data_IF_050902813113
#
_entry.id   IF_050902813113
#
_cell.length_a   1.000
_cell.length_b   1.000
_cell.length_c   1.000
_cell.angle_alpha   90.00
_cell.angle_beta   90.00
_cell.angle_gamma   90.00
#
_symmetry.space_group_name_H-M   'P 1'
#
loop_
_entity.id
_entity.type
_entity.pdbx_description
1 polymer ?
#
# COMPACT_ATOMS: atom_id res chain seq x y z
N UNK A 1 25.10 -10.86 3.52
CA UNK A 1 24.38 -11.95 2.13
C UNK A 1 23.48 -11.53 1.73
N UNK A 2 22.73 -11.62 0.58
CA UNK A 2 21.14 -11.50 0.45
C UNK A 2 20.09 -12.06 0.74
N UNK A 3 18.79 -11.99 1.20
CA UNK A 3 17.95 -13.01 1.27
C UNK A 3 16.52 -12.22 0.41
N UNK A 4 15.87 -13.43 0.40
CA UNK A 4 14.58 -12.79 -0.68
C UNK A 4 13.17 -13.36 0.36
N UNK A 5 12.61 -12.44 1.07
CA UNK A 5 11.81 -13.07 1.86
C UNK A 5 10.01 -13.24 1.15
N UNK A 6 9.34 -13.97 1.27
CA UNK A 6 7.79 -14.18 0.31
C UNK A 6 7.26 -13.92 1.34
N UNK A 7 5.79 -13.72 1.10
CA UNK A 7 5.00 -13.82 1.73
C UNK A 7 3.43 -14.97 1.20
N UNK A 8 2.85 -15.27 0.24
CA UNK A 8 1.85 -16.35 -0.42
C UNK A 8 2.60 -17.53 -0.93
N UNK A 9 3.24 -16.60 -1.85
CA UNK A 9 3.75 -17.93 -2.88
C UNK A 9 5.18 -17.85 -3.22
N UNK A 10 6.24 -19.15 -2.81
CA UNK A 10 7.25 -19.06 -2.88
C UNK A 10 7.99 -18.66 -4.46
N UNK A 11 7.25 -18.41 -5.38
CA UNK A 11 7.25 -18.29 -6.80
C UNK A 11 7.49 -16.87 -6.84
N UNK A 12 7.32 -15.97 -5.72
CA UNK A 12 7.36 -14.61 -6.19
C UNK A 12 9.08 -14.25 -6.03
N UNK A 13 9.67 -15.00 -4.55
CA UNK A 13 10.99 -14.93 -4.72
C UNK A 13 11.94 -15.75 -5.78
N UNK A 14 11.44 -16.83 -6.47
CA UNK A 14 12.19 -17.63 -7.28
C UNK A 14 11.86 -17.14 -8.82
N UNK A 15 11.14 -16.54 -9.44
CA UNK A 15 11.13 -15.45 -10.04
C UNK A 15 11.78 -13.96 -10.07
N UNK A 16 11.67 -13.67 -9.04
CA UNK A 16 12.62 -12.43 -8.74
C UNK A 16 14.25 -12.58 -8.39
N UNK A 17 14.65 -14.15 -8.23
CA UNK A 17 16.10 -14.21 -8.38
C UNK A 17 16.43 -14.86 -9.83
N UNK A 18 15.19 -15.50 -10.08
CA UNK A 18 15.53 -15.59 -11.52
C UNK A 18 15.86 -15.04 -12.69
N UNK A 19 15.20 -13.58 -12.73
CA UNK A 19 15.02 -12.94 -13.60
C UNK A 19 15.91 -11.50 -13.72
N UNK A 20 16.86 -11.72 -12.32
CA UNK A 20 17.54 -10.49 -12.07
C UNK A 20 18.87 -11.12 -11.48
N UNK A 21 19.89 -10.25 -10.94
CA UNK A 21 21.39 -10.30 -10.71
C UNK A 21 21.07 -10.82 -9.14
N UNK A 22 20.49 -11.24 -8.73
CA UNK A 22 20.14 -12.04 -7.63
C UNK A 22 21.03 -13.09 -7.66
N UNK A 23 20.50 -13.83 -8.67
CA UNK A 23 21.28 -15.35 -8.79
C UNK A 23 22.45 -15.35 -8.67
N UNK A 24 23.28 -14.62 -8.93
CA UNK A 24 24.91 -14.74 -8.74
C UNK A 24 24.98 -14.45 -7.49
N UNK A 25 24.55 -14.28 -6.35
CA UNK A 25 24.51 -14.06 -5.09
C UNK A 25 24.19 -15.04 -3.74
N UNK A 26 23.76 -15.96 -4.47
CA UNK A 26 23.40 -17.56 -4.07
C UNK A 26 22.09 -16.78 -2.65
N UNK A 27 20.96 -16.31 -3.14
CA UNK A 27 19.94 -15.19 -1.58
C UNK A 27 19.46 -16.45 -1.20
N UNK A 28 19.68 -16.81 -0.05
CA UNK A 28 18.07 -17.32 0.84
C UNK A 28 16.79 -17.15 0.82
N UNK A 29 15.88 -18.15 0.49
CA UNK A 29 14.47 -17.63 0.78
C UNK A 29 13.76 -18.08 1.70
N UNK A 30 13.30 -17.41 2.05
CA UNK A 30 12.26 -17.45 3.52
C UNK A 30 10.81 -16.97 3.53
N UNK A 31 10.19 -17.67 4.16
CA UNK A 31 8.59 -16.82 4.08
C UNK A 31 8.89 -16.36 5.59
N UNK A 32 7.61 -15.07 5.10
CA UNK A 32 7.70 -13.58 6.25
C UNK A 32 6.81 -14.93 6.99
N UNK A 33 6.66 -14.23 8.48
CA UNK A 33 5.71 -15.24 9.54
C UNK A 33 4.92 -13.91 9.80
N UNK A 34 3.69 -15.11 9.94
CA UNK A 34 2.75 -14.21 10.18
C UNK A 34 1.48 -14.73 11.34
N UNK A 35 0.83 -13.99 12.11
CA UNK A 35 0.12 -13.80 13.14
C UNK A 35 0.90 -13.83 14.36
N UNK A 36 1.14 -15.03 15.19
CA UNK A 36 1.35 -15.29 16.56
C UNK A 36 3.32 -15.30 16.30
N UNK A 37 3.31 -15.81 15.21
CA UNK A 37 4.67 -15.83 14.86
C UNK A 37 5.40 -14.67 14.21
N UNK A 38 4.54 -13.41 14.00
CA UNK A 38 5.22 -12.14 13.74
C UNK A 38 6.38 -11.83 14.13
N UNK A 39 6.48 -11.63 15.39
CA UNK A 39 7.73 -11.49 16.30
C UNK A 39 8.94 -12.29 15.52
N UNK A 40 8.38 -13.36 14.80
CA UNK A 40 10.38 -13.80 14.81
C UNK A 40 10.77 -13.06 13.60
N UNK A 41 9.90 -12.26 12.79
CA UNK A 41 10.63 -11.74 11.86
C UNK A 41 11.52 -10.75 12.06
N UNK A 42 12.58 -10.85 11.41
CA UNK A 42 13.54 -9.21 11.47
C UNK A 42 12.76 -7.95 11.74
N UNK A 43 13.33 -7.16 12.86
CA UNK A 43 12.66 -5.91 13.79
C UNK A 43 12.55 -4.78 12.17
N UNK A 44 13.92 -5.34 11.55
CA UNK A 44 13.66 -3.70 10.49
C UNK A 44 12.73 -4.57 9.18
N UNK A 45 12.24 -5.71 9.02
CA UNK A 45 11.35 -5.90 7.95
C UNK A 45 10.20 -5.86 8.86
N UNK A 46 9.88 -6.62 10.45
CA UNK A 46 8.46 -5.57 11.19
C UNK A 46 7.72 -4.52 11.12
N UNK A 47 8.99 -3.30 10.92
CA UNK A 47 8.68 -1.96 10.16
C UNK A 47 7.84 -1.83 9.12
N UNK A 48 8.51 -2.57 8.10
CA UNK A 48 8.01 -2.02 6.39
C UNK A 48 6.58 -3.18 6.57
N UNK A 49 6.30 -4.18 6.84
CA UNK A 49 4.81 -4.96 7.15
C UNK A 49 3.71 -4.09 8.15
N UNK A 50 4.07 -2.88 8.33
CA UNK A 50 3.05 -2.19 9.29
C UNK A 50 1.55 -1.86 9.11
N UNK A 51 1.68 -1.64 8.07
CA UNK A 51 0.41 -1.69 7.19
C UNK A 51 -0.21 -2.74 5.98
N UNK A 52 0.64 -3.13 5.68
CA UNK A 52 0.32 -4.07 4.76
C UNK A 52 1.23 -5.10 4.24
N UNK A 53 1.67 -6.06 3.71
CA UNK A 53 2.72 -7.10 3.45
C UNK A 53 2.89 -7.47 1.90
N UNK A 54 4.03 -6.93 1.67
CA UNK A 54 4.65 -7.11 -0.26
C UNK A 54 4.87 -8.31 -0.61
N UNK A 55 4.27 -8.73 -1.71
CA UNK A 55 4.40 -10.22 -2.08
C UNK A 55 6.42 -10.51 -2.00
N UNK A 56 7.00 -9.86 -2.16
CA UNK A 56 8.24 -10.50 -2.01
C UNK A 56 9.09 -9.12 -1.21
N UNK A 57 10.11 -9.23 -0.40
CA UNK A 57 11.38 -8.50 -0.15
C UNK A 57 12.65 -8.95 -0.25
N UNK A 58 13.53 -7.90 -0.71
CA UNK A 58 15.06 -8.64 -0.86
C UNK A 58 15.65 -7.73 0.54
N UNK A 59 16.32 -8.61 1.16
CA UNK A 59 17.52 -7.88 2.26
C UNK A 59 18.51 -8.54 1.73
N UNK A 60 19.51 -7.65 2.95
CA UNK A 60 20.74 -7.56 2.51
C UNK A 60 21.93 -7.25 4.11
N UNK A 61 22.98 -7.52 4.46
CA UNK A 61 23.77 -8.17 5.36
C UNK A 61 23.68 -7.97 6.78
N UNK A 62 24.29 -7.67 7.78
CA UNK A 62 24.40 -8.08 9.20
C UNK A 62 24.54 -7.07 10.05
N UNK A 63 23.53 -6.26 10.76
CA UNK A 63 22.03 -6.90 11.34
C UNK A 63 21.17 -6.40 9.43
N UNK A 64 19.89 -7.83 9.31
CA UNK A 64 19.84 -7.31 8.32
C UNK A 64 19.16 -5.90 7.92
N UNK A 65 18.93 -5.72 6.62
CA UNK A 65 18.13 -4.56 6.22
C UNK A 65 17.34 -4.87 4.72
N UNK A 66 16.27 -4.36 5.03
CA UNK A 66 15.17 -4.39 3.54
C UNK A 66 16.14 -3.51 2.81
N UNK A 67 16.34 -3.80 1.37
CA UNK A 67 16.52 -3.24 0.62
C UNK A 67 15.02 -2.61 -0.98
N UNK A 68 14.38 -4.14 -1.12
CA UNK A 68 13.70 -3.61 -2.12
C UNK A 68 12.17 -4.61 -1.59
N UNK A 69 10.85 -4.13 -1.21
CA UNK A 69 9.84 -4.03 -1.84
C UNK A 69 9.15 -4.63 -3.19
N UNK A 70 8.75 -5.58 -3.19
CA UNK A 70 8.14 -5.74 -4.46
C UNK A 70 6.36 -6.91 -4.41
N UNK A 71 5.81 -6.05 -4.94
CA UNK A 71 4.40 -6.29 -5.38
C UNK A 71 3.82 -6.50 -6.95
N UNK A 72 3.00 -7.92 -7.41
CA UNK A 72 2.69 -8.66 -8.42
C UNK A 72 1.75 -8.41 -8.11
N UNK A 73 0.52 -7.69 -8.80
CA UNK A 73 -0.48 -7.81 -9.11
C UNK A 73 -1.38 -8.34 -10.61
N UNK A 74 -2.04 -9.03 -10.24
CA UNK A 74 -2.57 -9.12 -11.17
C UNK A 74 -4.14 -8.75 -11.93
N UNK A 75 -4.38 -8.14 -10.73
CA UNK A 75 -5.93 -7.85 -11.05
C UNK A 75 -6.20 -6.73 -11.74
N UNK A 76 -7.90 -6.40 -11.61
CA UNK A 76 -7.85 -5.38 -13.26
C UNK A 76 -7.83 -3.79 -12.71
N UNK A 77 -6.82 -3.62 -13.88
CA UNK A 77 -6.43 -2.09 -13.31
C UNK A 77 -6.95 -1.31 -13.05
N UNK A 78 -8.21 -1.14 -13.24
CA UNK A 78 -9.12 -0.31 -12.99
C UNK A 78 -9.28 -0.20 -11.66
N UNK A 79 -10.54 0.98 -11.08
CA UNK A 79 -10.95 1.35 -9.62
C UNK A 79 -10.17 1.17 -8.65
N UNK A 80 -10.48 0.25 -7.78
CA UNK A 80 -9.85 0.54 -6.10
C UNK A 80 -8.87 -0.31 -6.41
N UNK A 81 -8.54 -1.61 -6.52
CA UNK A 81 -7.86 -3.34 -6.98
C UNK A 81 -6.43 -2.61 -6.76
N UNK A 82 -5.96 -1.84 -7.67
CA UNK A 82 -4.82 -1.37 -7.25
C UNK A 82 -4.70 -0.21 -6.47
N UNK A 83 -5.04 0.26 -5.93
CA UNK A 83 -5.04 1.56 -5.32
C UNK A 83 -5.05 0.69 -3.15
N UNK A 84 -5.77 -0.15 -3.43
CA UNK A 84 -5.63 -0.88 -2.15
C UNK A 84 -4.25 -1.59 -1.45
N UNK A 85 -3.61 -1.92 -2.60
CA UNK A 85 -1.61 -2.25 -2.62
C UNK A 85 -1.14 -1.20 -2.24
N UNK A 86 -1.50 0.36 -2.29
CA UNK A 86 -0.63 1.21 -1.84
C UNK A 86 -0.21 1.59 -0.42
N UNK A 87 -0.89 0.95 0.35
CA UNK A 87 -0.63 0.90 1.77
C UNK A 87 1.16 0.08 1.71
N UNK A 88 1.52 -1.23 0.94
CA UNK A 88 2.17 -2.08 1.01
C UNK A 88 3.53 -0.61 0.28
N UNK A 89 3.61 -0.30 -0.52
CA UNK A 89 4.55 0.80 -1.12
C UNK A 89 4.94 2.18 0.00
N UNK A 90 3.77 2.34 0.64
CA UNK A 90 3.48 3.53 1.78
C UNK A 90 4.64 2.91 3.08
N UNK A 91 3.93 1.94 3.45
CA UNK A 91 4.86 1.63 4.56
C UNK A 91 6.59 0.69 4.22
N UNK A 92 6.54 0.58 3.17
CA UNK A 92 8.07 0.25 2.32
C UNK A 92 8.92 1.65 2.99
N UNK A 93 8.51 2.43 1.85
CA UNK A 93 8.68 4.18 1.84
C UNK A 93 9.47 4.96 3.14
N UNK A 94 8.27 4.40 3.87
CA UNK A 94 8.27 5.63 5.34
C UNK A 94 9.47 5.07 6.02
N UNK A 95 9.67 4.12 5.87
CA UNK A 95 10.96 3.41 6.59
C UNK A 95 12.39 3.14 5.63
N UNK A 96 12.51 4.01 4.50
CA UNK A 96 13.53 4.06 3.50
C UNK A 96 13.68 2.80 2.58
N UNK A 97 13.07 2.28 2.29
CA UNK A 97 13.14 0.99 1.03
C UNK A 97 12.29 1.29 0.32
N UNK A 98 12.79 1.18 -1.05
CA UNK A 98 12.44 1.44 -2.19
C UNK A 98 11.72 0.05 -2.38
N UNK A 99 10.59 0.75 -3.81
CA UNK A 99 9.55 -0.28 -3.60
C UNK A 99 9.50 -1.10 -5.42
N UNK A 100 8.96 -1.66 -5.91
CA UNK A 100 8.38 -2.09 -7.44
C UNK A 100 7.53 -2.35 -7.28
N UNK A 101 6.13 -1.36 -7.93
CA UNK A 101 5.03 -2.04 -7.99
C UNK A 101 4.44 -2.51 -9.90
N UNK A 102 4.08 -3.83 -9.59
CA UNK A 102 4.11 -4.56 -10.85
C UNK A 102 2.29 -4.86 -10.74
N UNK A 103 1.50 -4.32 -12.43
CA UNK A 103 -0.10 -4.16 -11.98
C UNK A 103 0.22 -4.18 -13.49
N UNK A 104 -1.07 -4.56 -14.27
CA UNK A 104 -1.12 -4.26 -15.59
C UNK A 104 -1.77 -2.98 -15.71
N UNK A 105 -1.36 -2.40 -17.21
CA UNK A 105 -1.72 -1.57 -17.95
C UNK A 105 -3.48 -1.71 -18.63
N UNK A 106 -3.66 -2.99 -19.14
CA UNK A 106 -5.15 -3.18 -19.27
C UNK A 106 -5.08 -4.64 -18.74
N UNK A 107 -6.30 -5.16 -18.60
CA UNK A 107 -6.79 -6.26 -18.70
C UNK A 107 -8.17 -6.60 -19.18
N UNK A 108 -8.40 -7.74 -20.04
CA UNK A 108 -9.75 -7.98 -19.95
C UNK A 108 -10.72 -8.69 -19.09
N UNK A 109 -11.71 -8.47 -18.86
CA UNK A 109 -12.60 -8.35 -17.83
C UNK A 109 -13.97 -9.03 -18.32
N UNK A 110 -14.24 -10.21 -17.81
CA UNK A 110 -15.69 -10.46 -17.92
C UNK A 110 -16.35 -10.35 -17.49
N UNK A 111 -17.70 -9.87 -18.18
CA UNK A 111 -18.46 -9.54 -16.92
C UNK A 111 -20.14 -9.96 -17.62
N UNK A 112 -20.96 -10.04 -16.66
CA UNK A 112 -22.65 -10.43 -17.17
C UNK A 112 -22.77 -10.75 -18.48
N UNK A 113 -22.85 -9.53 -19.19
CA UNK A 113 -22.75 -9.60 -20.24
C UNK A 113 -21.38 -9.63 -20.99
N UNK A 114 -21.08 -10.32 -22.02
CA UNK A 114 -19.60 -10.17 -22.73
C UNK A 114 -18.52 -9.78 -22.30
N UNK A 115 -17.49 -9.00 -22.45
CA UNK A 115 -16.52 -8.56 -21.53
C UNK A 115 -15.86 -7.25 -22.11
N UNK A 116 -14.54 -6.51 -21.79
CA UNK A 116 -14.15 -5.30 -21.64
C UNK A 116 -12.92 -5.50 -21.38
N UNK A 117 -11.82 -4.46 -22.05
CA UNK A 117 -10.45 -3.92 -21.97
C UNK A 117 -10.79 -2.82 -20.61
N UNK A 118 -10.71 -2.93 -19.60
CA UNK A 118 -10.42 -2.49 -18.50
C UNK A 118 -8.46 -1.72 -18.83
N UNK A 119 -8.67 -0.65 -18.50
CA UNK A 119 -7.45 0.49 -18.60
C UNK A 119 -7.01 1.03 -17.39
N UNK A 120 -5.55 1.05 -17.50
CA UNK A 120 -5.21 1.16 -16.24
C UNK A 120 -5.77 2.90 -15.68
N UNK A 121 -5.85 3.12 -13.95
CA UNK A 121 -6.45 4.16 -13.43
C UNK A 121 -4.50 4.78 -13.21
N UNK A 122 -5.11 6.43 -13.84
CA UNK A 122 -3.45 6.48 -13.54
C UNK A 122 -3.19 7.36 -11.98
N UNK A 123 -4.69 7.43 -11.24
CA UNK A 123 -3.81 7.82 -9.93
C UNK A 123 -2.86 7.42 -9.32
N UNK A 124 -2.44 5.61 -9.13
CA UNK A 124 -1.43 4.91 -8.26
C UNK A 124 0.05 5.84 -8.59
N UNK A 125 -0.31 6.20 -10.12
CA UNK A 125 1.09 6.60 -11.11
C UNK A 125 1.57 8.00 -9.95
N UNK A 126 0.52 8.28 -9.79
CA UNK A 126 0.71 10.14 -8.97
C UNK A 126 0.71 9.47 -7.38
N UNK A 127 0.33 9.01 -6.98
CA UNK A 127 0.20 8.30 -6.18
C UNK A 127 1.93 7.78 -5.24
N UNK A 128 2.50 7.20 -6.60
CA UNK A 128 3.63 6.51 -6.51
C UNK A 128 5.08 7.71 -6.48
N UNK A 129 4.48 8.78 -7.09
CA UNK A 129 5.72 9.46 -7.21
C UNK A 129 5.58 10.30 -6.40
N UNK A 130 4.47 11.09 -6.02
CA UNK A 130 4.06 11.28 -4.40
C UNK A 130 4.89 11.05 -3.07
N UNK A 131 4.74 9.37 -3.06
CA UNK A 131 5.43 8.93 -1.86
C UNK A 131 7.12 8.70 -2.24
N UNK A 132 7.43 8.31 -3.43
CA UNK A 132 9.03 8.31 -4.14
C UNK A 132 9.44 10.25 -3.39
N UNK A 133 9.04 11.20 -4.09
CA UNK A 133 9.80 12.45 -3.25
C UNK A 133 9.23 12.71 -1.83
N UNK A 134 8.47 12.11 -1.45
CA UNK A 134 8.37 12.55 0.15
C UNK A 134 9.51 12.03 1.03
N UNK A 135 9.20 10.68 0.37
CA UNK A 135 10.29 9.93 1.31
C UNK A 135 11.60 9.60 0.94
N UNK A 136 11.46 10.24 -0.29
CA UNK A 136 13.04 10.40 -1.10
C UNK A 136 13.69 8.96 -1.50
N UNK A 137 12.97 7.94 -1.93
CA UNK A 137 13.33 6.44 -2.20
C UNK A 137 12.23 6.07 -2.96
N UNK A 138 13.13 5.64 -4.55
CA UNK A 138 12.16 5.32 -5.69
C UNK A 138 10.92 4.11 -5.22
N UNK A 139 10.21 4.39 -5.48
CA UNK A 139 8.52 3.36 -5.52
C UNK A 139 8.25 3.47 -7.09
N UNK A 140 8.54 2.33 -7.81
CA UNK A 140 8.33 2.78 -9.18
C UNK A 140 7.38 1.64 -9.89
N UNK A 141 6.31 2.04 -10.43
CA UNK A 141 5.47 1.04 -11.41
C UNK A 141 6.29 0.35 -12.64
N UNK A 142 5.51 -0.96 -12.55
CA UNK A 142 6.13 -1.43 -14.19
C UNK A 142 4.48 -2.21 -14.76
N UNK A 143 4.58 -2.45 -15.64
CA UNK A 143 3.32 -2.70 -16.46
C UNK A 143 3.06 -4.20 -16.56
N UNK A 144 2.30 -4.93 -15.65
CA UNK A 144 1.80 -6.02 -16.52
C UNK A 144 1.00 -6.16 -17.91
N UNK A 145 2.34 -6.66 -18.77
CA UNK A 145 1.65 -6.18 -20.69
C UNK A 145 0.55 -7.34 -20.70
N UNK A 146 -0.54 -6.83 -21.44
CA UNK A 146 -1.57 -7.86 -22.18
C UNK A 146 -1.54 -8.05 -23.35
N UNK A 147 -1.98 -9.51 -23.96
CA UNK A 147 -1.96 -9.61 -25.37
C UNK A 147 -3.10 -10.31 -25.79
N UNK A 148 -4.00 -9.86 -26.67
CA UNK A 148 -5.13 -10.79 -26.49
C UNK A 148 -5.00 -11.94 -28.08
N UNK A 149 -4.24 -11.98 -28.43
CA UNK A 149 -3.26 -13.71 -28.95
C UNK A 149 -2.69 -14.11 -28.38
N UNK A 150 -1.89 -13.88 -27.34
CA UNK A 150 -0.29 -14.52 -26.76
C UNK A 150 -0.89 -14.34 -25.69
N UNK A 151 -1.64 -13.80 -24.92
CA UNK A 151 -2.16 -13.73 -23.55
C UNK A 151 -2.77 -15.27 -22.84
N UNK A 152 -2.89 -15.09 -21.71
CA UNK A 152 -3.40 -16.34 -20.97
C UNK A 152 -4.93 -15.56 -20.88
N UNK A 153 -5.97 -16.35 -21.77
CA UNK A 153 -7.33 -15.77 -21.38
C UNK A 153 -7.67 -15.95 -20.11
N UNK A 154 -7.54 -16.95 -19.18
CA UNK A 154 -7.85 -17.21 -18.05
C UNK A 154 -7.56 -15.86 -17.00
N UNK A 155 -6.54 -15.23 -17.70
CA UNK A 155 -5.98 -14.32 -16.54
C UNK A 155 -5.88 -12.72 -17.29
N UNK A 156 -7.54 -12.75 -17.98
CA UNK A 156 -7.64 -11.87 -18.84
C UNK A 156 -6.55 -11.24 -20.19
N UNK A 157 -5.95 -11.98 -20.62
CA UNK A 157 -5.07 -12.05 -21.35
C UNK A 157 -3.68 -11.60 -21.47
N UNK A 158 -3.44 -11.47 -20.01
CA UNK A 158 -1.89 -11.21 -19.24
C UNK A 158 -1.08 -12.35 -19.67
N UNK A 159 0.36 -11.35 -20.66
CA UNK A 159 1.49 -12.23 -20.58
C UNK A 159 1.92 -12.59 -19.06
N UNK A 160 1.78 -14.13 -19.03
CA UNK A 160 2.39 -14.92 -18.45
C UNK A 160 3.49 -15.30 -18.92
N UNK A 161 4.66 -15.51 -17.74
CA UNK A 161 6.01 -17.02 -17.51
C UNK A 161 5.91 -17.78 -18.25
N UNK A 162 6.79 -18.56 -18.73
CA UNK A 162 6.56 -20.22 -19.30
C UNK A 162 6.56 -21.02 -18.03
N UNK A 163 7.80 -19.65 -17.15
CA UNK A 163 8.40 -21.56 -15.75
C UNK A 163 7.64 -21.01 -14.80
N UNK A 164 6.45 -19.77 -14.10
CA UNK A 164 6.59 -19.17 -13.35
C UNK A 164 4.95 -18.97 -13.97
N UNK A 165 4.13 -19.51 -14.29
CA UNK A 165 2.95 -19.30 -14.63
C UNK A 165 1.82 -18.12 -13.86
N UNK A 166 1.90 -18.36 -12.90
CA UNK A 166 1.17 -17.12 -12.45
C UNK A 166 2.22 -15.76 -12.04
N UNK A 167 3.24 -15.08 -12.87
CA UNK A 167 4.35 -14.65 -12.93
C UNK A 167 4.15 -13.57 -14.21
N UNK A 168 4.38 -12.59 -14.37
CA UNK A 168 4.84 -11.65 -15.77
C UNK A 168 5.53 -12.34 -16.93
N UNK A 169 5.69 -11.95 -17.88
CA UNK A 169 6.70 -12.77 -19.15
C UNK A 169 7.96 -11.81 -18.60
N UNK A 170 8.82 -12.31 -18.16
CA UNK A 170 10.08 -11.71 -17.76
C UNK A 170 11.00 -11.28 -19.49
N UNK A 171 10.48 -11.82 -20.47
CA UNK A 171 10.97 -11.23 -22.16
C UNK A 171 10.46 -10.29 -22.58
N UNK A 172 9.01 -9.19 -21.70
CA UNK A 172 8.78 -8.57 -21.61
C UNK A 172 8.83 -7.23 -21.50
N UNK A 173 9.05 -5.96 -22.22
CA UNK A 173 9.41 -4.85 -22.10
C UNK A 173 10.15 -4.12 -20.74
N UNK A 174 8.88 -4.01 -20.17
CA UNK A 174 8.75 -3.82 -18.98
C UNK A 174 9.35 -4.55 -17.72
N UNK A 175 9.01 -6.06 -17.73
CA UNK A 175 10.17 -7.03 -17.23
C UNK A 175 11.29 -7.21 -16.85
N UNK A 176 12.07 -6.42 -18.63
CA UNK A 176 13.50 -6.14 -18.29
C UNK A 176 13.53 -5.09 -17.62
N UNK A 177 13.16 -3.88 -17.57
CA UNK A 177 12.74 -2.53 -17.16
C UNK A 177 13.03 -2.66 -15.11
N UNK A 178 11.68 -3.49 -15.12
CA UNK A 178 11.62 -3.87 -13.87
C UNK A 178 12.83 -5.14 -13.31
N UNK A 179 13.82 -5.61 -13.91
CA UNK A 179 15.03 -6.65 -13.86
C UNK A 179 15.86 -5.75 -13.33
N UNK A 180 16.04 -3.97 -14.13
CA UNK A 180 16.83 -3.57 -14.25
C UNK A 180 16.93 -2.53 -13.13
N UNK A 181 15.58 -2.35 -12.94
CA UNK A 181 15.54 -1.15 -11.60
C UNK A 181 15.83 -2.27 -10.21
N UNK A 182 15.36 -3.67 -9.57
CA UNK A 182 16.22 -4.49 -8.89
C UNK A 182 17.95 -4.57 -8.67
N UNK A 183 17.96 -4.69 -10.45
CA UNK A 183 19.74 -4.81 -10.33
C UNK A 183 20.48 -3.42 -9.94
N UNK A 184 19.88 -2.36 -10.29
CA UNK A 184 20.30 -0.91 -9.83
C UNK A 184 20.19 -0.46 -8.16
N UNK A 185 19.20 -1.09 -7.74
CA UNK A 185 18.90 -1.15 -6.40
C UNK A 185 19.95 -2.14 -5.19
N UNK A 186 20.39 -3.37 -6.32
CA UNK A 186 21.23 -4.63 -5.47
C UNK A 186 22.67 -3.84 -6.00
N UNK A 187 23.22 -3.08 -6.78
CA UNK A 187 24.49 -2.07 -7.21
C UNK A 187 24.33 -0.99 -6.25
N UNK A 188 23.67 -0.55 -5.41
CA UNK A 188 23.66 0.37 -4.80
C UNK A 188 23.56 0.09 -3.28
N UNK A 189 23.26 -0.86 -2.95
CA UNK A 189 23.37 -1.62 -1.63
C UNK A 189 24.65 -2.41 -1.32
N UNK A 190 25.56 -2.98 -2.37
CA UNK A 190 26.92 -3.36 -2.62
C UNK A 190 27.94 -2.55 -2.67
N UNK A 191 26.89 -1.12 -3.18
CA UNK A 191 28.50 -0.08 -3.60
C UNK A 191 28.29 0.60 -1.97
N UNK A 192 27.44 0.53 -0.61
CA UNK A 192 26.79 1.29 0.67
C UNK A 192 26.54 2.14 0.22
N UNK A 193 25.78 3.15 -0.80
CA UNK A 193 25.24 4.51 -1.31
C UNK A 193 24.03 4.65 -0.76
N UNK A 194 23.98 5.79 -0.37
CA UNK A 194 22.80 6.63 0.20
C UNK A 194 21.56 5.98 -1.15
N UNK A 195 20.45 5.45 -0.68
CA UNK A 195 19.48 5.19 -1.38
C UNK A 195 18.43 6.68 -1.53
N UNK A 196 18.80 7.84 -1.20
CA UNK A 196 18.35 9.02 -1.55
C UNK A 196 19.36 9.80 -2.65
N UNK A 197 20.73 8.86 -3.18
CA UNK A 197 20.85 9.41 -4.24
C UNK A 197 20.34 8.80 -5.41
N UNK A 198 19.94 7.45 -5.07
CA UNK A 198 19.21 6.62 -6.37
C UNK A 198 18.11 7.44 -6.67
N UNK A 199 17.04 8.72 -6.31
CA UNK A 199 16.46 9.63 -7.29
C UNK A 199 16.65 10.13 -8.24
N UNK A 200 18.00 10.17 -8.05
CA UNK A 200 18.93 11.07 -9.02
C UNK A 200 19.76 10.36 -10.10
N UNK A 201 19.22 9.05 -10.15
CA UNK A 201 20.06 7.70 -11.41
C UNK A 201 19.19 8.49 -12.39
N UNK A 202 20.15 8.22 -13.80
CA UNK A 202 19.16 8.37 -15.10
C UNK A 202 17.80 7.65 -15.47
N UNK A 203 18.38 6.32 -15.05
CA UNK A 203 17.34 5.17 -15.38
C UNK A 203 15.80 5.87 -14.10
N UNK A 204 15.89 6.29 -12.73
CA UNK A 204 14.61 6.88 -12.02
C UNK A 204 14.30 8.16 -12.84
N UNK A 205 15.08 8.83 -13.28
CA UNK A 205 14.66 10.17 -13.41
C UNK A 205 13.66 9.68 -15.05
N UNK A 206 14.13 9.18 -15.86
CA UNK A 206 13.07 8.86 -16.70
C UNK A 206 12.03 7.80 -16.59
N UNK A 207 12.00 7.03 -15.56
CA UNK A 207 10.80 6.25 -15.26
C UNK A 207 10.19 7.34 -14.21
N UNK A 208 10.22 8.40 -13.65
CA UNK A 208 9.21 9.19 -12.70
C UNK A 208 8.90 9.88 -14.04
N UNK A 209 9.14 10.33 -15.26
CA UNK A 209 8.88 11.38 -16.23
C UNK A 209 8.43 10.21 -16.96
N UNK A 210 8.14 9.10 -17.38
CA UNK A 210 7.20 8.31 -18.21
C UNK A 210 6.06 7.54 -16.85
N UNK A 211 6.50 8.12 -15.59
CA UNK A 211 4.72 7.84 -14.77
C UNK A 211 4.07 9.18 -15.08
N UNK A 212 4.38 10.35 -15.45
CA UNK A 212 4.23 11.32 -15.54
C UNK A 212 3.53 11.83 -17.17
N UNK A 213 3.97 11.43 -17.60
CA UNK A 213 3.48 10.76 -19.54
C UNK A 213 2.69 10.38 -19.56
N UNK A 214 2.49 8.80 -18.72
CA UNK A 214 1.60 8.16 -18.69
C UNK A 214 0.17 8.59 -17.75
N UNK A 215 0.48 9.40 -16.73
CA UNK A 215 -1.02 9.93 -15.86
C UNK A 215 -1.40 10.91 -16.91
N UNK A 216 -0.84 12.18 -17.08
CA UNK A 216 -1.17 12.62 -18.17
C UNK A 216 -1.93 12.53 -19.09
N UNK A 217 -1.56 11.25 -20.46
CA UNK A 217 -2.11 10.70 -20.98
C UNK A 217 -3.39 9.99 -21.07
N UNK A 218 -3.79 9.71 -19.65
CA UNK A 218 -5.33 9.10 -18.88
C UNK A 218 -5.87 10.75 -18.83
N UNK A 219 -5.45 11.30 -17.71
CA UNK A 219 -5.95 12.66 -17.09
C UNK A 219 -6.39 13.52 -18.13
N UNK A 220 -5.63 13.50 -19.15
CA UNK A 220 -6.60 14.68 -20.56
C UNK A 220 -8.21 14.38 -20.95
N UNK A 221 -8.38 12.83 -20.73
CA UNK A 221 -9.43 11.94 -21.11
C UNK A 221 -10.47 12.39 -20.11
N UNK A 222 -9.90 12.54 -18.78
CA UNK A 222 -10.99 12.54 -17.46
C UNK A 222 -10.39 13.75 -16.91
N UNK A 223 -10.48 14.90 -17.05
CA UNK A 223 -9.31 16.19 -16.76
C UNK A 223 -9.74 16.78 -14.91
N UNK A 224 -10.33 15.92 -14.13
CA UNK A 224 -10.93 16.05 -12.62
C UNK A 224 -10.35 14.98 -11.89
N UNK A 225 -9.82 15.10 -10.85
CA UNK A 225 -8.93 13.78 -10.35
C UNK A 225 -9.92 13.31 -9.08
N UNK A 226 -11.60 13.95 -9.03
CA UNK A 226 -12.49 13.80 -8.30
C UNK A 226 -13.24 12.45 -9.28
N UNK A 227 -12.86 12.52 -10.04
CA UNK A 227 -13.27 11.46 -11.36
C UNK A 227 -13.36 10.22 -11.43
N UNK A 228 -11.95 9.95 -10.67
CA UNK A 228 -10.99 9.03 -10.94
C UNK A 228 -11.27 8.10 -9.36
N UNK A 229 -11.15 6.77 -9.40
CA UNK A 229 -11.65 5.92 -7.96
C UNK A 229 -10.00 5.94 -7.45
N UNK A 230 -9.73 5.94 -6.17
CA UNK A 230 -11.24 6.32 -5.02
C UNK A 230 -11.64 7.50 -4.75
N UNK A 231 -10.42 8.44 -5.87
CA UNK A 231 -10.90 10.13 -5.25
C UNK A 231 -12.63 10.30 -5.67
N UNK A 232 -13.34 9.35 -6.32
CA UNK A 232 -15.13 9.21 -6.44
C UNK A 232 -15.70 9.22 -5.86
N UNK A 233 -15.27 8.80 -4.39
CA UNK A 233 -15.72 8.85 -3.07
C UNK A 233 -15.34 9.81 -2.15
N UNK A 234 -14.67 10.72 -2.72
CA UNK A 234 -14.14 11.79 -1.42
C UNK A 234 -15.14 13.15 -1.53
N UNK A 235 -15.08 13.93 -0.89
CA UNK A 235 -15.02 15.57 -1.29
C UNK A 235 -14.57 16.20 -0.53
N UNK A 236 -14.10 17.63 -0.73
CA UNK A 236 -13.82 18.59 -0.06
C UNK A 236 -14.16 19.33 0.52
N UNK A 237 -14.41 19.45 1.74
CA UNK A 237 -15.11 20.58 2.83
C UNK A 237 -14.15 21.37 3.80
N UNK A 238 -14.93 22.85 4.09
CA UNK A 238 -13.74 23.46 4.97
C UNK A 238 -13.78 22.65 6.46
N UNK A 239 -12.93 23.03 6.87
CA UNK A 239 -12.64 22.41 8.29
C UNK A 239 -13.79 22.56 9.36
N UNK A 240 -14.29 23.63 9.29
CA UNK A 240 -15.61 24.58 9.91
C UNK A 240 -16.85 23.73 9.75
N UNK A 241 -17.10 23.12 8.87
CA UNK A 241 -17.84 22.38 8.39
C UNK A 241 -18.13 20.67 8.80
N UNK A 242 -16.47 20.48 8.98
CA UNK A 242 -16.22 19.24 9.58
C UNK A 242 -16.54 19.16 11.25
N UNK A 243 -16.54 20.49 11.73
CA UNK A 243 -16.87 20.91 12.96
C UNK A 243 -18.07 20.63 13.25
N UNK A 244 -19.00 21.23 12.48
CA UNK A 244 -20.82 21.09 12.16
C UNK A 244 -20.70 19.80 12.96
N UNK A 245 -20.03 18.92 11.25
CA UNK A 245 -20.38 17.50 11.33
C UNK A 245 -20.36 16.43 12.23
N UNK A 246 -19.54 16.73 13.00
CA UNK A 246 -18.70 16.13 14.54
C UNK A 246 -19.90 16.34 15.46
N UNK A 247 -19.74 17.80 15.44
CA UNK A 247 -21.02 18.72 16.84
C UNK A 247 -22.42 17.95 16.96
N UNK A 248 -23.10 17.57 15.19
CA UNK A 248 -24.07 17.07 15.10
C UNK A 248 -24.19 15.88 15.48
N UNK A 249 -23.23 15.10 15.35
CA UNK A 249 -22.88 13.06 15.38
C UNK A 249 -22.57 13.00 17.29
N UNK A 250 -22.78 14.38 17.97
CA UNK A 250 -22.00 13.66 19.17
C UNK A 250 -22.33 14.93 20.23
N UNK A 251 -23.50 15.56 19.46
CA UNK A 251 -24.41 16.07 20.58
C UNK A 251 -23.67 17.61 21.50
N UNK A 252 -22.49 18.03 21.49
CA UNK A 252 -21.58 19.02 22.01
C UNK A 252 -20.17 19.27 21.02
N UNK A 253 -20.11 20.60 21.53
CA UNK A 253 -18.74 21.08 21.05
C UNK A 253 -17.51 19.99 21.02
N UNK A 254 -17.24 19.86 19.65
CA UNK A 254 -15.84 18.71 20.02
C UNK A 254 -14.65 19.14 20.12
N UNK A 255 -13.81 18.55 21.23
CA UNK A 255 -12.24 19.07 21.40
C UNK A 255 -11.52 18.56 20.25
N UNK A 256 -11.25 19.16 18.99
CA UNK A 256 -10.75 18.63 17.89
C UNK A 256 -9.09 19.01 18.38
N UNK A 257 -8.10 18.07 18.08
CA UNK A 257 -6.61 18.84 17.81
C UNK A 257 -5.92 19.98 17.15
N UNK A 258 -5.66 20.87 17.45
CA UNK A 258 -4.81 22.12 16.94
C UNK A 258 -4.94 21.39 15.46
N UNK A 259 -3.57 20.36 15.42
CA UNK A 259 -3.45 20.09 13.63
C UNK A 259 -4.91 19.79 13.32
N UNK A 260 -5.99 19.33 13.69
CA UNK A 260 -6.85 19.47 12.70
C UNK A 260 -7.49 20.51 12.49
N UNK A 261 -7.66 22.04 13.36
CA UNK A 261 -8.65 23.07 13.44
C UNK A 261 -7.39 24.06 12.29
N UNK A 262 -6.20 23.72 12.84
CA UNK A 262 -5.02 24.74 11.92
C UNK A 262 -5.40 24.51 10.27
N UNK A 263 -5.91 23.68 10.05
CA UNK A 263 -6.19 23.46 8.62
C UNK A 263 -7.58 23.99 7.59
N UNK A 264 -7.34 24.56 6.78
CA UNK A 264 -8.77 25.28 6.16
C UNK A 264 -9.13 24.28 5.58
N UNK A 265 -8.73 22.97 4.97
CA UNK A 265 -9.76 22.03 4.04
C UNK A 265 -9.78 20.41 4.87
N UNK A 266 -10.91 19.60 4.19
CA UNK A 266 -10.89 18.50 4.57
C UNK A 266 -10.86 17.70 3.69
N UNK A 267 -10.65 16.64 3.67
CA UNK A 267 -11.01 15.38 2.20
C UNK A 267 -11.72 14.79 3.28
N UNK A 268 -12.91 14.30 3.46
CA UNK A 268 -14.17 13.35 3.39
C UNK A 268 -13.82 12.23 2.39
N UNK A 269 -13.44 11.43 3.07
CA UNK A 269 -13.55 9.83 1.88
C UNK A 269 -14.67 9.19 2.52
N UNK A 270 -15.86 8.90 1.98
CA UNK A 270 -17.05 8.33 1.84
C UNK A 270 -16.95 6.50 1.64
N UNK A 271 -16.84 5.64 2.11
CA UNK A 271 -16.97 4.53 1.13
C UNK A 271 -18.62 3.82 1.63
N UNK A 272 -19.13 3.18 0.40
CA UNK A 272 -20.27 3.00 0.17
C UNK A 272 -20.53 0.99 1.31
N UNK A 273 -20.26 1.23 2.36
CA UNK A 273 -20.07 0.02 2.87
C UNK A 273 -20.99 0.23 4.19
N UNK A 274 -21.72 -1.23 4.55
CA UNK A 274 -22.55 -1.58 5.56
C UNK A 274 -21.46 -2.15 6.58
N UNK A 275 -20.39 -2.77 6.10
CA UNK A 275 -19.22 -3.40 7.28
C UNK A 275 -17.88 -2.53 7.34
N UNK A 276 -17.32 -2.73 8.91
CA UNK A 276 -16.49 -2.00 8.76
C UNK A 276 -15.66 -3.21 8.75
N UNK A 277 -14.78 -2.93 7.42
CA UNK A 277 -14.09 -4.06 7.00
C UNK A 277 -12.72 -3.34 6.32
N UNK A 278 -11.55 -4.24 5.71
CA UNK A 278 -9.91 -3.13 5.29
C UNK A 278 -10.12 -3.11 4.18
N UNK A 279 -9.99 -3.69 3.07
CA UNK A 279 -10.24 -4.57 1.68
C UNK A 279 -11.67 -3.72 0.79
N UNK A 280 -11.71 -2.82 0.20
CA UNK A 280 -10.51 -1.78 -0.53
C UNK A 280 -10.06 -0.39 0.43
N UNK A 281 -10.75 -0.44 0.93
CA UNK A 281 -10.88 1.01 1.77
C UNK A 281 -9.46 1.60 2.62
N UNK A 282 -8.84 0.57 3.60
CA UNK A 282 -7.47 0.95 4.05
C UNK A 282 -6.85 1.70 2.84
N UNK A 283 -6.38 0.56 1.89
CA UNK A 283 -5.11 0.84 1.11
C UNK A 283 -5.64 2.08 -0.05
N UNK A 284 -6.69 2.07 -0.10
CA UNK A 284 -7.51 3.43 -0.95
C UNK A 284 -7.23 4.42 0.30
N UNK A 285 -7.29 4.47 1.53
CA UNK A 285 -7.97 5.62 2.33
C UNK A 285 -5.87 6.21 2.27
N UNK A 286 -4.79 5.44 2.57
CA UNK A 286 -3.47 5.46 2.50
C UNK A 286 -2.96 6.62 0.76
N UNK A 287 -3.60 5.39 0.05
CA UNK A 287 -3.41 6.36 -1.49
C UNK A 287 -4.23 7.83 -1.85
N UNK A 288 -4.82 8.01 -0.89
CA UNK A 288 -5.66 9.34 -0.93
C UNK A 288 -5.23 10.02 -0.45
N UNK A 289 -4.90 9.94 0.91
CA UNK A 289 -3.75 10.72 1.56
C UNK A 289 -2.47 11.23 0.89
N UNK A 290 -1.65 10.51 0.30
CA UNK A 290 -0.08 10.63 -0.62
C UNK A 290 -0.86 11.65 -2.05
N UNK A 291 -2.27 11.45 -2.44
CA UNK A 291 -2.81 12.33 -3.55
C UNK A 291 -3.27 13.64 -2.92
N UNK A 292 -4.11 13.90 -1.92
CA UNK A 292 -4.86 14.87 -1.69
C UNK A 292 -4.53 15.74 -0.58
N UNK A 293 -3.63 15.20 0.52
CA UNK A 293 -3.51 15.62 2.05
C UNK A 293 -2.18 16.12 2.80
N UNK A 294 -1.33 15.29 2.09
CA UNK A 294 0.16 15.61 2.30
C UNK A 294 1.32 16.40 1.46
N UNK A 295 2.57 16.67 1.91
CA UNK A 295 3.38 17.68 1.59
C UNK A 295 4.66 16.87 1.99
N UNK A 296 4.69 16.00 2.98
CA UNK A 296 6.14 15.26 2.88
C UNK A 296 5.26 13.95 3.72
N UNK A 297 6.76 13.58 4.32
CA UNK A 297 7.05 12.11 4.97
C UNK A 297 5.40 11.27 5.93
N UNK A 298 5.10 12.30 6.34
CA UNK A 298 4.14 11.97 7.68
C UNK A 298 2.45 12.57 7.72
N UNK A 299 1.81 11.76 8.53
CA UNK A 299 0.78 12.45 8.82
C UNK A 299 0.68 14.15 8.68
N UNK A 300 1.61 13.73 9.73
CA UNK A 300 1.70 15.53 10.79
C UNK A 300 2.42 16.25 9.28
N UNK A 301 2.77 16.07 8.13
CA UNK A 301 3.10 16.98 7.45
C UNK A 301 1.57 17.26 5.71
N UNK A 302 0.41 17.59 6.61
CA UNK A 302 -0.77 17.82 6.10
C UNK A 302 -0.96 19.09 5.64
N UNK A 303 -1.61 19.17 4.42
CA UNK A 303 -2.10 20.58 4.38
C UNK A 303 -3.51 20.64 4.38
N UNK A 304 -4.21 19.56 4.14
CA UNK A 304 -5.84 19.09 4.49
C UNK A 304 -5.47 17.99 5.55
N UNK A 305 -7.11 18.14 6.15
CA UNK A 305 -7.44 16.48 7.02
C UNK A 305 -7.79 15.97 6.37
N UNK A 306 -7.88 14.47 6.88
CA UNK A 306 -7.61 13.19 6.11
C UNK A 306 -9.32 12.47 6.79
N UNK A 307 -10.42 12.58 6.98
CA UNK A 307 -11.59 11.59 7.36
C UNK A 307 -12.18 11.05 6.73
N UNK A 308 -12.24 9.75 7.32
CA UNK A 308 -13.38 8.99 6.41
C UNK A 308 -14.47 8.60 7.18
N UNK A 309 -15.61 8.39 6.54
CA UNK A 309 -16.89 8.82 7.25
C UNK A 309 -17.95 7.67 6.73
N UNK A 310 -18.08 6.85 7.48
CA UNK A 310 -19.42 5.45 7.47
C UNK A 310 -20.75 5.90 7.65
N UNK A 311 -21.19 6.18 6.92
CA UNK A 311 -22.79 6.70 7.21
C UNK A 311 -23.97 5.28 7.49
N UNK A 312 -23.21 4.05 7.29
CA UNK A 312 -24.25 2.98 7.27
C UNK A 312 -23.62 2.43 8.07
N UNK A 313 -22.86 2.48 9.11
CA UNK A 313 -21.90 1.72 9.83
C UNK A 313 -22.02 2.52 11.93
N UNK A 314 -22.36 1.58 12.48
CA UNK A 314 -22.19 1.80 13.77
C UNK A 314 -20.90 2.01 14.65
N UNK A 315 -21.13 2.93 15.36
CA UNK A 315 -19.46 2.58 16.18
C UNK A 315 -19.44 1.64 17.26
N UNK A 316 -20.65 1.18 17.71
CA UNK A 316 -20.86 -0.44 18.33
C UNK A 316 -20.16 -1.40 17.30
N UNK A 317 -20.92 -1.66 15.90
CA UNK A 317 -19.97 -2.61 15.02
C UNK A 317 -17.98 -2.47 15.33
N UNK A 318 -17.75 -1.32 15.34
CA UNK A 318 -16.54 -1.05 15.07
C UNK A 318 -15.61 -2.05 16.90
N UNK A 319 -16.60 -1.29 17.80
CA UNK A 319 -16.13 -1.87 19.29
C UNK A 319 -16.49 -3.09 19.03
N UNK A 320 -17.63 -4.24 18.60
CA UNK A 320 -17.42 -5.49 18.90
C UNK A 320 -16.50 -6.38 18.07
N UNK A 321 -15.69 -5.73 17.02
CA UNK A 321 -14.29 -6.37 16.51
C UNK A 321 -12.96 -6.03 17.37
N UNK A 322 -13.14 -4.90 17.74
CA UNK A 322 -12.18 -4.50 19.19
C UNK A 322 -12.31 -5.80 20.22
N UNK A 323 -13.45 -5.58 20.91
CA UNK A 323 -13.57 -7.07 21.90
C UNK A 323 -13.34 -8.17 21.38
N UNK A 324 -13.71 -8.34 20.54
CA UNK A 324 -13.17 -9.97 19.71
C UNK A 324 -12.03 -10.07 19.77
N UNK A 325 -11.35 -9.24 19.39
CA UNK A 325 -9.64 -8.88 19.25
C UNK A 325 -9.22 -9.37 20.85
N UNK A 326 -9.95 -8.34 21.51
CA UNK A 326 -9.02 -8.60 23.21
C UNK A 326 -9.41 -9.24 24.00
N UNK A 327 -10.60 -10.41 23.62
CA UNK A 327 -11.17 -11.76 24.29
C UNK A 327 -10.11 -12.97 23.32
N UNK A 328 -9.89 -12.68 22.31
CA UNK A 328 -9.18 -14.04 21.56
C UNK A 328 -7.98 -13.81 21.46
N UNK A 329 -7.57 -12.91 20.66
CA UNK A 329 -6.31 -12.79 20.10
C UNK A 329 -5.34 -11.73 20.20
N UNK A 330 -5.30 -11.05 21.38
CA UNK A 330 -4.80 -9.48 22.06
C UNK A 330 -3.80 -10.69 23.05
N UNK A 331 -2.53 -10.22 22.95
CA UNK A 331 -1.68 -11.38 24.35
C UNK A 331 -1.97 -10.96 25.76
N UNK A 332 -2.49 -9.68 25.86
CA UNK A 332 -2.97 -9.74 27.44
C UNK A 332 -4.64 -9.78 27.56
N UNK A 333 -5.13 -10.96 26.97
CA UNK A 333 -6.54 -11.39 26.75
C UNK A 333 -6.69 -12.00 28.20
N UNK A 334 -7.30 -12.39 29.40
CA UNK A 334 -7.98 -12.58 30.31
C UNK A 334 -7.32 -13.68 30.07
N UNK A 335 -7.03 -15.43 29.47
CA UNK A 335 -6.94 -16.35 29.42
C UNK A 335 -5.38 -16.80 28.68
N UNK A 336 -4.78 -15.61 28.53
CA UNK A 336 -3.83 -15.81 27.96
C UNK A 336 -2.52 -15.73 28.83
N UNK A 337 -1.60 -16.70 29.24
CA UNK A 337 -0.99 -17.09 30.66
C UNK A 337 0.76 -17.09 29.74
N UNK A 338 0.77 -17.27 28.29
CA UNK A 338 1.81 -17.58 27.71
C UNK A 338 2.97 -15.87 27.57
N UNK A 339 4.06 -16.29 28.09
CA UNK A 339 5.27 -15.10 27.78
C UNK A 339 6.24 -15.48 27.09
N UNK A 340 5.37 -15.13 25.43
CA UNK A 340 6.34 -15.80 24.04
C UNK A 340 6.98 -14.24 23.48
N UNK A 341 7.17 -14.58 22.35
CA UNK A 341 8.00 -13.10 21.85
C UNK A 341 7.14 -12.46 21.09
N UNK A 342 5.28 -12.83 21.04
CA UNK A 342 4.65 -11.84 20.07
C UNK A 342 4.24 -10.96 21.55
N UNK A 343 3.77 -11.74 23.00
CA UNK A 343 3.40 -10.90 24.20
C UNK A 343 5.21 -9.85 23.84
N UNK A 344 5.86 -10.06 23.89
CA UNK A 344 7.23 -9.23 24.13
C UNK A 344 6.65 -7.97 22.62
N UNK A 345 6.44 -8.21 21.85
CA UNK A 345 6.21 -7.20 20.46
C UNK A 345 5.17 -6.29 21.05
N UNK A 346 3.90 -6.59 21.51
CA UNK A 346 2.82 -6.27 22.00
C UNK A 346 3.44 -5.34 23.36
N UNK A 347 4.25 -5.49 23.61
CA UNK A 347 4.90 -4.82 24.61
C UNK A 347 5.44 -3.55 24.26
N UNK A 348 6.53 -3.82 23.46
CA UNK A 348 7.05 -3.08 22.09
C UNK A 348 6.31 -1.91 21.84
N UNK A 349 5.52 -2.39 20.83
CA UNK A 349 4.19 -2.00 19.84
C UNK A 349 3.69 -1.51 19.92
N UNK A 350 2.65 -2.06 21.32
CA UNK A 350 1.48 -1.90 21.48
C UNK A 350 1.07 -2.78 20.55
N UNK A 351 -0.18 -2.34 20.31
CA UNK A 351 -1.43 -2.99 19.49
C UNK A 351 -0.86 -3.22 17.65
N UNK A 352 0.59 -2.70 17.75
CA UNK A 352 0.81 -1.72 16.04
C UNK A 352 0.79 -3.26 14.88
N UNK A 353 0.95 -3.89 15.62
CA UNK A 353 1.14 -5.84 15.06
C UNK A 353 0.28 -6.85 14.80
N UNK A 354 -0.35 -6.09 16.03
CA UNK A 354 -1.17 -7.53 16.42
C UNK A 354 -2.60 -7.22 16.65
N UNK A 355 -3.15 -5.76 16.49
CA UNK A 355 -4.88 -5.68 16.08
C UNK A 355 -4.82 -5.58 14.80
N UNK A 356 -6.48 -5.85 14.48
CA UNK A 356 -6.84 -6.14 13.04
C UNK A 356 -6.48 -4.76 12.27
N UNK A 357 -6.39 -5.44 11.29
CA UNK A 357 -5.56 -4.46 9.80
C UNK A 357 -6.43 -2.89 9.51
N UNK A 358 -7.68 -3.13 9.86
CA UNK A 358 -8.87 -1.82 10.19
C UNK A 358 -8.36 -1.02 10.86
N UNK A 359 -8.42 -1.66 12.14
CA UNK A 359 -7.87 -0.68 13.37
C UNK A 359 -6.88 -0.26 13.16
N UNK A 360 -5.75 -0.58 12.61
CA UNK A 360 -4.85 -0.18 12.63
C UNK A 360 -4.56 0.91 11.92
N UNK A 361 -4.70 0.46 10.19
CA UNK A 361 -4.71 1.73 9.08
C UNK A 361 -5.42 3.36 9.27
N UNK A 362 -6.91 2.82 9.58
CA UNK A 362 -7.72 3.47 9.82
C UNK A 362 -7.10 4.61 11.10
N UNK A 363 -6.91 3.95 11.97
CA UNK A 363 -6.52 5.13 13.21
C UNK A 363 -5.23 5.65 12.98
N UNK A 364 -4.52 5.07 12.47
CA UNK A 364 -3.09 5.22 12.22
C UNK A 364 -3.44 6.56 11.49
N UNK A 365 -4.34 6.78 9.65
CA UNK A 365 -3.96 7.17 8.67
C UNK A 365 -5.01 8.34 8.84
N UNK A 366 -6.34 8.45 9.48
CA UNK A 366 -7.54 9.29 9.34
C UNK A 366 -7.22 10.51 10.13
N UNK A 367 -7.31 11.42 10.09
CA UNK A 367 -7.42 12.54 11.20
C UNK A 367 -9.10 12.29 12.02
N UNK A 368 -9.30 11.88 11.75
CA UNK A 368 -11.20 11.20 12.21
C UNK A 368 -12.06 9.74 11.55
N UNK A 369 -12.37 8.97 12.47
CA UNK A 369 -13.17 8.24 12.22
C UNK A 369 -14.62 8.78 12.39
N UNK A 370 -15.50 8.98 11.45
CA UNK A 370 -17.30 9.26 11.37
C UNK A 370 -17.56 8.00 11.18
N UNK A 371 -18.68 7.98 12.28
CA UNK A 371 -19.81 6.75 12.23
C UNK A 371 -21.10 7.21 11.92
N UNK A 372 -22.29 5.99 11.75
CA UNK A 372 -23.48 7.13 11.89
C UNK A 372 -23.75 7.09 13.01
N UNK A 373 -23.44 7.36 14.04
CA UNK A 373 -23.97 7.69 15.66
C UNK A 373 -22.24 7.64 16.92
N UNK A 374 -21.16 8.27 16.13
CA UNK A 374 -20.35 8.19 16.72
C UNK A 374 -19.22 9.23 16.02
N UNK A 375 -18.56 9.58 16.49
CA UNK A 375 -17.20 10.29 15.85
C UNK A 375 -15.95 9.81 16.85
N UNK A 376 -14.94 9.80 16.47
CA UNK A 376 -13.43 9.08 16.93
C UNK A 376 -12.65 10.12 16.22
N UNK A 377 -11.61 11.06 17.08
CA UNK A 377 -10.62 12.01 17.06
C UNK A 377 -9.55 12.35 18.31
#
# INVERSE_FOLDING_TARGET
MFKVWYHDNKSFAEYLIKITNLSKYNPQIEKISLGRNFAENPDTIQKILYLDIPDAIITYGFPEKPVLGVEFCAEAPSGHDIFQRVARVAASASFGTSFAFIFPEKKWVVREIGGRWDIYNPLPLRALVNISTFHKVPALPFFWEANQISGNESEGFLLTDKEFPNMPDRNSKEMKQFAEFVNLTIAYVLQNRNFEEMMFDPFILERVAWMWDRYHERYRRKPNLFDWSPLTSCRIIKTSELIKLVKEKIGREPNLPHYVVDRAETVVYEPSTRNFRSDPYTGSLVGIDYLTCRNGETVRHRYRNLVIHFPQVSFQKMKSMFVRYYKEECPFRPSNRETDTYLTLHLRDGCRYTKQKELRIYCYIADLLLFRDAALY
#
